data_IF_066407558318
#
_entry.id   IF_066407558318
#
_cell.length_a   1.000
_cell.length_b   1.000
_cell.length_c   1.000
_cell.angle_alpha   90.00
_cell.angle_beta   90.00
_cell.angle_gamma   90.00
#
_symmetry.space_group_name_H-M   'P 1'
#
loop_
_entity.id
_entity.type
_entity.pdbx_description
1 polymer ?
#
# COMPACT_ATOMS: atom_id res chain seq x y z
N UNK A 1 1.34 15.58 14.85
CA UNK A 1 2.15 14.89 13.63
C UNK A 1 3.41 14.18 14.66
N UNK A 2 3.01 13.79 15.51
CA UNK A 2 3.65 12.90 16.67
C UNK A 2 3.99 11.51 16.51
N UNK A 3 3.39 11.35 16.11
CA UNK A 3 3.08 9.66 15.23
C UNK A 3 3.92 9.37 13.97
N UNK A 4 5.06 9.17 13.74
CA UNK A 4 6.01 8.73 12.70
C UNK A 4 6.99 7.57 12.65
N UNK A 5 7.36 7.30 13.77
CA UNK A 5 7.79 5.69 13.26
C UNK A 5 7.35 4.55 13.63
N UNK A 6 7.86 3.58 13.42
CA UNK A 6 7.07 2.14 13.42
C UNK A 6 7.76 1.98 14.97
N UNK A 7 8.25 2.30 15.81
CA UNK A 7 8.69 1.91 17.66
C UNK A 7 7.93 2.72 18.45
N UNK A 8 7.53 3.93 17.98
CA UNK A 8 7.04 5.24 18.42
C UNK A 8 5.63 4.98 19.23
N UNK A 9 5.86 5.20 20.65
CA UNK A 9 4.15 4.20 21.48
C UNK A 9 3.58 5.20 20.81
N UNK A 10 1.97 4.94 21.11
CA UNK A 10 0.72 5.05 20.56
C UNK A 10 0.08 6.83 20.97
N UNK A 11 0.02 7.89 20.81
CA UNK A 11 -0.41 8.82 21.79
C UNK A 11 -1.24 8.62 22.51
N UNK A 12 -0.76 8.79 24.05
CA UNK A 12 -1.82 8.44 25.16
C UNK A 12 -3.16 9.14 24.89
N UNK A 13 -3.28 10.26 24.23
CA UNK A 13 -4.02 11.30 24.16
C UNK A 13 -5.30 10.97 23.27
N UNK A 14 -4.93 9.49 22.48
CA UNK A 14 -6.08 9.39 21.52
C UNK A 14 -7.07 8.06 22.61
N UNK A 15 -8.81 8.07 22.10
CA UNK A 15 -9.46 7.26 22.29
C UNK A 15 -9.19 6.20 22.48
N UNK A 16 -9.58 5.47 23.60
CA UNK A 16 -9.09 4.21 23.65
C UNK A 16 -9.54 3.09 22.81
N UNK A 17 -10.63 3.50 21.94
CA UNK A 17 -11.19 2.11 21.05
C UNK A 17 -9.87 2.61 19.78
N UNK A 18 -9.71 3.56 19.46
CA UNK A 18 -8.46 3.96 18.44
C UNK A 18 -6.72 3.58 18.48
N UNK A 19 -6.60 3.80 19.91
CA UNK A 19 -5.29 3.33 20.33
C UNK A 19 -5.13 1.35 20.77
N UNK A 20 -6.71 1.30 21.39
CA UNK A 20 -6.05 -0.45 21.26
C UNK A 20 -6.32 -0.75 19.63
N UNK A 21 -7.17 -0.73 18.49
CA UNK A 21 -6.94 -0.41 17.42
C UNK A 21 -5.80 -0.21 16.69
N UNK A 22 -4.86 0.59 16.79
CA UNK A 22 -3.43 1.19 16.42
C UNK A 22 -2.51 -0.13 17.26
N UNK A 23 -2.88 -0.34 18.52
CA UNK A 23 -2.08 -1.10 18.85
C UNK A 23 -1.96 -2.28 18.45
N UNK A 24 -3.20 -3.17 17.96
CA UNK A 24 -3.49 -4.72 17.02
C UNK A 24 -2.28 -4.46 15.92
N UNK A 25 -2.90 -3.03 14.96
CA UNK A 25 -3.10 -3.36 13.77
C UNK A 25 -1.46 -3.18 13.35
N UNK A 26 -0.24 -2.00 13.95
CA UNK A 26 0.79 -2.09 14.23
C UNK A 26 2.15 -3.77 14.47
N UNK A 27 1.02 -4.73 14.93
CA UNK A 27 1.88 -5.62 15.29
C UNK A 27 2.63 -6.22 13.93
N UNK A 28 3.76 -6.72 13.89
CA UNK A 28 3.93 -7.91 13.30
C UNK A 28 3.64 -9.04 12.86
N UNK A 29 2.95 -9.93 11.70
CA UNK A 29 2.85 -10.74 11.49
C UNK A 29 3.72 -11.71 11.85
N UNK A 30 3.52 -13.08 12.29
CA UNK A 30 4.39 -13.92 12.49
C UNK A 30 5.33 -14.58 11.09
N UNK A 31 4.70 -14.33 10.34
CA UNK A 31 5.60 -14.70 9.04
C UNK A 31 6.76 -13.62 8.44
N UNK A 32 6.46 -12.60 9.31
CA UNK A 32 7.87 -11.69 8.87
C UNK A 32 9.36 -12.02 8.56
N UNK A 33 10.00 -11.87 7.62
CA UNK A 33 11.13 -12.47 7.16
C UNK A 33 12.20 -11.28 6.93
N UNK A 34 12.89 -10.80 7.86
CA UNK A 34 13.56 -9.51 7.88
C UNK A 34 14.86 -10.07 6.79
N UNK A 35 15.29 -10.88 6.76
CA UNK A 35 16.03 -11.42 5.68
C UNK A 35 15.80 -10.63 4.07
N UNK A 36 14.19 -11.35 3.70
CA UNK A 36 14.12 -10.94 3.05
C UNK A 36 13.27 -9.53 2.85
N UNK A 37 13.40 -8.72 3.51
CA UNK A 37 13.19 -7.46 3.96
C UNK A 37 14.17 -6.63 3.77
N UNK A 38 15.51 -7.19 4.00
CA UNK A 38 16.60 -6.58 3.57
C UNK A 38 17.21 -6.52 1.85
N UNK A 39 16.32 -8.42 1.56
CA UNK A 39 16.90 -8.09 0.10
C UNK A 39 15.54 -7.74 -1.22
N UNK A 40 15.07 -7.05 -0.23
CA UNK A 40 13.50 -6.04 -1.13
C UNK A 40 14.55 -4.76 -1.27
N UNK A 41 14.90 -4.28 -0.32
CA UNK A 41 15.92 -2.78 -0.48
C UNK A 41 16.58 -2.80 -1.03
N UNK A 42 17.81 -4.05 -1.57
CA UNK A 42 18.58 -4.32 -2.74
C UNK A 42 18.22 -4.41 -3.62
N UNK A 43 17.09 -5.04 -3.70
CA UNK A 43 16.04 -4.88 -5.48
C UNK A 43 15.70 -3.33 -5.92
N UNK A 44 15.15 -2.91 -4.55
CA UNK A 44 14.42 -1.54 -4.59
C UNK A 44 15.89 0.11 -5.24
N UNK A 45 16.66 -0.41 -4.20
CA UNK A 45 17.94 0.22 -4.59
C UNK A 45 18.92 -0.14 -5.77
N UNK A 46 18.77 -1.04 -6.46
CA UNK A 46 19.25 -1.23 -7.21
C UNK A 46 18.73 -0.83 -8.72
N UNK A 47 17.20 -0.92 -8.61
CA UNK A 47 15.97 -0.82 -9.96
C UNK A 47 15.50 0.08 -9.70
N UNK A 48 16.06 1.53 -8.60
CA UNK A 48 15.23 2.71 -8.50
C UNK A 48 14.31 3.60 -8.99
N UNK A 49 15.58 3.77 -10.59
CA UNK A 49 15.11 4.30 -11.55
C UNK A 49 13.85 3.90 -12.34
N UNK A 50 13.91 2.30 -12.79
CA UNK A 50 12.80 1.52 -13.39
C UNK A 50 12.04 1.93 -12.66
N UNK A 51 11.60 0.96 -11.29
CA UNK A 51 10.54 0.84 -10.43
C UNK A 51 9.68 2.08 -9.92
N UNK A 52 10.35 3.43 -9.91
CA UNK A 52 10.19 4.34 -9.92
C UNK A 52 9.07 4.79 -11.44
N UNK A 53 9.87 4.75 -12.73
CA UNK A 53 9.58 5.16 -13.90
C UNK A 53 7.86 4.25 -13.87
N UNK A 54 8.29 3.06 -13.44
CA UNK A 54 7.02 1.49 -13.30
C UNK A 54 5.53 2.78 -12.42
N UNK A 55 5.89 2.98 -11.13
CA UNK A 55 5.20 3.80 -10.06
C UNK A 55 4.14 4.96 -10.99
N UNK A 56 4.90 5.81 -11.41
CA UNK A 56 4.72 6.67 -12.22
C UNK A 56 3.74 6.60 -13.51
N UNK A 57 4.06 5.78 -14.25
CA UNK A 57 4.02 5.76 -15.68
C UNK A 57 2.88 3.91 -15.76
N UNK A 58 3.09 3.33 -15.41
CA UNK A 58 1.99 2.05 -15.44
C UNK A 58 1.47 2.06 -14.35
N UNK A 59 1.50 2.04 -12.58
CA UNK A 59 0.62 1.83 -11.86
C UNK A 59 -0.06 3.23 -11.63
N UNK A 60 0.68 4.62 -11.47
CA UNK A 60 -0.02 5.93 -11.34
C UNK A 60 -1.46 6.45 -12.29
N UNK A 61 -0.72 6.36 -13.73
CA UNK A 61 -1.71 6.13 -14.88
C UNK A 61 -3.13 5.03 -14.39
N UNK A 62 -2.21 3.59 -14.52
CA UNK A 62 -3.67 3.07 -14.23
C UNK A 62 -4.69 2.99 -13.26
N UNK A 63 -4.51 3.89 -12.28
CA UNK A 63 -5.20 3.64 -11.31
C UNK A 63 -6.08 4.94 -11.34
N UNK A 64 -5.90 5.82 -12.44
CA UNK A 64 -6.90 6.72 -13.33
C UNK A 64 -7.94 6.04 -14.47
N UNK A 65 -7.76 4.24 -14.49
CA UNK A 65 -8.70 3.88 -15.25
C UNK A 65 -9.04 2.56 -14.76
N UNK A 66 -8.72 2.70 -13.23
CA UNK A 66 -8.96 1.75 -12.65
C UNK A 66 -10.86 1.89 -11.70
N UNK A 67 -11.96 1.19 -12.20
CA UNK A 67 -13.50 2.47 -12.00
C UNK A 67 -13.29 3.33 -10.33
N UNK A 68 -13.15 1.95 -9.74
CA UNK A 68 -13.57 2.28 -8.00
C UNK A 68 -12.53 3.40 -7.14
N UNK A 69 -11.12 2.96 -7.82
CA UNK A 69 -10.25 4.00 -7.23
C UNK A 69 -10.27 5.27 -7.29
N UNK A 70 -10.37 5.59 -8.70
CA UNK A 70 -11.09 6.94 -9.64
C UNK A 70 -11.95 7.38 -9.01
N UNK A 71 -12.94 6.79 -8.95
CA UNK A 71 -14.51 7.57 -8.34
C UNK A 71 -13.64 8.01 -6.58
N UNK A 72 -13.28 7.27 -6.37
CA UNK A 72 -13.40 6.94 -4.72
C UNK A 72 -12.61 8.18 -4.35
N UNK A 73 -10.73 8.24 -4.99
CA UNK A 73 -9.96 9.56 -5.01
C UNK A 73 -10.81 10.47 -5.56
N UNK A 74 -11.74 11.17 -6.99
CA UNK A 74 -12.25 12.12 -7.55
C UNK A 74 -13.10 12.60 -6.16
N UNK A 75 -14.41 11.52 -5.33
CA UNK A 75 -15.12 11.99 -4.87
C UNK A 75 -15.04 12.36 -3.35
N UNK A 76 -13.84 11.66 -2.98
CA UNK A 76 -13.58 11.90 -1.36
C UNK A 76 -12.96 13.10 -1.09
N UNK A 77 -14.16 13.99 -0.51
CA UNK A 77 -13.74 15.50 0.30
C UNK A 77 -14.68 16.15 -1.31
N UNK A 78 -15.44 15.34 -2.08
CA UNK A 78 -16.64 16.54 -2.95
C UNK A 78 -16.07 16.75 -4.26
N UNK A 79 -14.96 15.65 -4.72
CA UNK A 79 -14.45 16.48 -6.09
C UNK A 79 -13.58 17.32 -6.25
N UNK A 80 -13.30 18.33 -4.42
CA UNK A 80 -12.81 19.64 -4.80
C UNK A 80 -11.20 19.68 -5.52
N UNK A 81 -11.02 20.34 -6.61
CA UNK A 81 -9.64 20.18 -7.29
C UNK A 81 -8.14 20.55 -6.37
N UNK A 82 -9.10 21.56 -5.41
CA UNK A 82 -7.33 22.08 -4.13
C UNK A 82 -7.25 20.50 -3.59
N UNK A 83 -7.64 19.81 -3.40
CA UNK A 83 -7.05 18.45 -2.76
C UNK A 83 -6.83 17.47 -3.38
N UNK A 84 -6.50 17.56 -4.55
CA UNK A 84 -6.39 16.60 -5.84
C UNK A 84 -4.72 16.52 -5.77
N UNK A 85 -3.30 17.44 -5.34
CA UNK A 85 -2.45 17.17 -5.26
C UNK A 85 -1.55 16.91 -4.02
N UNK A 86 -2.60 16.75 -2.72
CA UNK A 86 -2.28 16.49 -1.57
C UNK A 86 -2.78 15.03 -1.63
N UNK A 87 -4.03 14.56 -2.75
CA UNK A 87 -4.35 13.18 -2.71
C UNK A 87 -3.13 12.65 -3.42
N UNK A 88 -3.36 12.48 -4.64
CA UNK A 88 -1.81 12.46 -5.63
C UNK A 88 -0.38 11.88 -4.65
N UNK A 89 -0.20 13.03 -4.09
CA UNK A 89 1.05 12.76 -2.96
C UNK A 89 1.14 12.00 -1.63
N UNK A 90 -0.04 11.12 -1.30
CA UNK A 90 -0.24 10.47 -0.34
C UNK A 90 -0.09 9.47 -1.03
N UNK A 91 -0.48 8.64 -2.26
CA UNK A 91 -0.04 7.76 -2.87
C UNK A 91 1.15 7.65 -3.38
N UNK A 92 1.85 8.84 -3.45
CA UNK A 92 3.40 8.62 -3.63
C UNK A 92 4.02 8.03 -2.48
N UNK A 93 3.28 8.64 -1.57
CA UNK A 93 4.38 8.41 0.10
C UNK A 93 3.95 6.93 -0.01
N UNK A 94 2.95 6.34 0.00
CA UNK A 94 3.04 4.63 -0.10
C UNK A 94 4.30 4.23 -0.79
N UNK A 95 4.74 4.64 -1.68
CA UNK A 95 5.51 3.86 -2.86
C UNK A 95 6.90 4.51 -2.39
N UNK A 96 6.97 5.55 -1.95
CA UNK A 96 8.56 6.03 -1.20
C UNK A 96 8.78 4.66 -0.15
N UNK A 97 7.89 5.15 0.89
CA UNK A 97 7.83 4.47 2.19
C UNK A 97 8.48 2.97 1.95
N UNK A 98 7.50 2.46 1.29
CA UNK A 98 8.12 0.68 0.77
C UNK A 98 9.11 0.45 0.46
N UNK A 99 10.04 1.21 -0.72
CA UNK A 99 10.93 1.69 -0.69
C UNK A 99 11.99 2.01 0.02
N UNK A 100 11.64 2.54 1.25
CA UNK A 100 12.46 2.88 1.95
C UNK A 100 13.96 2.06 2.65
N UNK A 101 14.77 2.33 2.77
CA UNK A 101 16.35 1.25 3.74
C UNK A 101 14.92 1.08 5.20
N UNK A 102 15.31 -0.16 5.77
CA UNK A 102 14.54 -0.14 6.86
C UNK A 102 13.17 0.19 7.11
N UNK A 103 12.01 0.24 5.77
CA UNK A 103 10.75 0.55 6.01
C UNK A 103 9.63 -0.16 7.21
N UNK A 104 10.36 -1.37 7.24
CA UNK A 104 9.86 -1.88 8.61
C UNK A 104 10.10 -2.09 9.75
N UNK A 105 11.54 -1.49 10.19
CA UNK A 105 12.57 -1.60 11.37
C UNK A 105 11.69 -0.52 11.94
N UNK A 106 12.18 -0.95 13.68
CA UNK A 106 11.84 0.45 14.68
C UNK A 106 11.83 1.83 14.57
N UNK A 107 13.30 2.27 13.47
CA UNK A 107 13.33 3.47 12.99
C UNK A 107 13.05 3.75 11.18
N UNK A 108 12.04 2.67 10.65
CA UNK A 108 10.88 3.20 9.82
C UNK A 108 10.03 3.46 9.75
N UNK A 109 8.91 4.13 9.32
CA UNK A 109 7.40 4.31 9.19
C UNK A 109 7.08 3.57 8.13
N UNK A 110 6.93 2.89 7.82
CA UNK A 110 6.15 2.14 6.62
C UNK A 110 5.13 1.42 7.74
N UNK A 111 4.74 0.70 8.72
CA UNK A 111 3.98 0.35 9.80
C UNK A 111 3.06 1.57 9.78
N UNK A 112 3.79 2.43 10.01
CA UNK A 112 2.55 3.69 10.70
C UNK A 112 1.91 4.48 9.28
N UNK A 113 3.08 4.50 7.89
CA UNK A 113 2.02 4.56 7.15
C UNK A 113 0.83 3.95 6.94
N UNK A 114 0.87 2.87 6.50
CA UNK A 114 -0.19 1.69 6.60
C UNK A 114 -1.15 1.79 7.64
N UNK A 115 -0.74 1.74 8.54
CA UNK A 115 -1.81 1.79 9.64
C UNK A 115 -2.81 3.20 9.33
N UNK A 116 -2.11 4.37 9.32
CA UNK A 116 -2.81 5.74 8.96
C UNK A 116 -3.68 5.48 7.81
N UNK A 117 -2.78 5.05 7.07
CA UNK A 117 -3.90 4.70 5.55
C UNK A 117 -5.08 3.57 5.53
N UNK A 118 -5.15 2.97 6.67
CA UNK A 118 -6.06 1.79 6.98
C UNK A 118 -7.24 2.63 7.82
N UNK A 119 -6.49 2.90 8.16
CA UNK A 119 -7.80 4.55 8.99
C UNK A 119 -8.30 5.08 8.31
N UNK A 120 -7.58 5.81 7.35
CA UNK A 120 -8.11 7.03 6.12
C UNK A 120 -9.32 5.79 5.20
N UNK A 121 -8.80 4.74 4.66
CA UNK A 121 -10.13 4.04 3.83
C UNK A 121 -11.13 3.70 5.29
N UNK A 122 -11.07 3.22 5.90
CA UNK A 122 -11.98 3.18 6.74
C UNK A 122 -13.16 4.39 7.44
N UNK A 123 -12.22 5.80 6.98
CA UNK A 123 -13.06 6.88 6.73
C UNK A 123 -13.63 7.04 6.20
N UNK A 124 -13.29 6.45 4.71
CA UNK A 124 -13.90 6.62 3.60
C UNK A 124 -14.68 6.55 3.42
N UNK A 125 -15.10 4.99 4.05
CA UNK A 125 -15.60 3.64 3.62
C UNK A 125 -17.14 4.33 4.63
N UNK A 126 -17.17 4.70 5.69
CA UNK A 126 -18.01 5.41 6.43
C UNK A 126 -18.88 7.07 5.90
N UNK A 127 -17.60 7.55 4.94
CA UNK A 127 -18.48 9.08 4.65
C UNK A 127 -18.62 9.26 2.91
N UNK A 128 -17.77 8.56 2.40
CA UNK A 128 -17.96 8.54 0.60
C UNK A 128 -19.44 8.02 0.80
N UNK A 129 -20.19 6.88 0.91
CA UNK A 129 -21.28 5.89 0.69
C UNK A 129 -22.74 7.32 0.96
N UNK A 130 -22.29 8.85 1.64
CA UNK A 130 -23.42 10.03 2.03
C UNK A 130 -23.10 11.21 0.90
N UNK A 131 -21.90 10.41 0.08
CA UNK A 131 -21.84 11.70 -1.55
C UNK A 131 -22.96 11.26 -2.30
N UNK A 132 -24.00 11.79 -2.79
CA UNK A 132 -24.85 11.56 -3.83
C UNK A 132 -24.21 11.27 -5.26
N UNK A 133 -22.97 11.56 -5.17
CA UNK A 133 -22.05 10.78 -6.54
C UNK A 133 -21.75 9.41 -6.41
N UNK A 134 -21.56 8.96 -5.33
CA UNK A 134 -21.45 7.61 -4.77
C UNK A 134 -22.77 6.46 -5.08
N UNK A 135 -22.26 5.50 -5.98
CA UNK A 135 -23.13 4.34 -5.93
C UNK A 135 -23.81 3.76 -4.51
N UNK A 136 -24.86 3.71 -3.83
CA UNK A 136 -25.48 3.47 -2.80
C UNK A 136 -25.65 2.19 -2.37
N UNK A 137 -25.20 0.92 -3.10
CA UNK A 137 -24.97 -0.11 -3.41
C UNK A 137 -23.98 -0.48 -3.03
N UNK A 138 -22.61 0.39 -3.36
CA UNK A 138 -21.28 -0.30 -3.51
C UNK A 138 -20.74 0.31 -2.30
N UNK A 139 -20.23 -0.53 -1.55
CA UNK A 139 -18.78 -0.32 -0.38
C UNK A 139 -17.60 -0.10 -0.38
N UNK A 140 -17.36 1.14 -0.61
CA UNK A 140 -16.08 1.86 -1.16
C UNK A 140 -15.05 0.57 -0.43
N UNK A 141 -13.55 0.65 -1.56
CA UNK A 141 -12.65 -0.26 -0.94
C UNK A 141 -12.52 -1.24 -0.23
N UNK A 142 -13.22 -2.41 -0.70
CA UNK A 142 -13.35 -3.23 -0.71
C UNK A 142 -12.40 -4.00 -0.27
N UNK A 143 -12.13 -5.59 -0.26
CA UNK A 143 -10.60 -6.27 -0.21
C UNK A 143 -9.95 -6.68 -1.09
N UNK A 144 -11.69 -6.55 -2.16
CA UNK A 144 -11.53 -7.26 -3.80
C UNK A 144 -10.49 -5.60 -4.50
N UNK A 145 -11.05 -4.58 -3.51
CA UNK A 145 -10.71 -3.21 -4.56
C UNK A 145 -9.06 -2.90 -3.70
N UNK A 146 -8.57 -3.34 -2.70
CA UNK A 146 -7.44 -3.36 -2.02
C UNK A 146 -6.68 -4.25 -3.00
N UNK A 147 -6.87 -5.50 -3.39
CA UNK A 147 -6.08 -6.22 -4.20
C UNK A 147 -5.84 -5.86 -5.68
N UNK A 148 -7.10 -5.61 -6.15
CA UNK A 148 -7.21 -4.80 -7.50
C UNK A 148 -5.59 -3.42 -7.49
N UNK A 149 -5.80 -2.82 -6.71
CA UNK A 149 -4.65 -1.47 -6.40
C UNK A 149 -3.49 -2.30 -6.51
N UNK A 150 -3.43 -3.58 -5.38
CA UNK A 150 -2.51 -4.21 -4.89
C UNK A 150 -1.58 -4.95 -6.36
N UNK A 151 -2.48 -5.45 -6.97
CA UNK A 151 -1.83 -6.22 -8.37
C UNK A 151 -1.50 -5.06 -9.36
N UNK A 152 -2.05 -3.70 -9.37
CA UNK A 152 -1.46 -2.80 -10.04
C UNK A 152 -0.17 -1.69 -9.77
N UNK A 153 -0.14 -2.12 -8.96
CA UNK A 153 1.76 -1.77 -7.63
C UNK A 153 2.48 -2.92 -8.64
N UNK A 154 3.08 -3.77 -7.51
CA UNK A 154 3.85 -4.65 -7.24
C UNK A 154 3.67 -5.43 -8.61
N UNK A 155 2.89 -6.31 -8.84
CA UNK A 155 2.51 -7.30 -9.58
C UNK A 155 2.23 -6.80 -11.07
N UNK A 156 2.26 -5.30 -11.55
CA UNK A 156 2.59 -4.86 -12.74
C UNK A 156 3.99 -4.30 -12.56
N UNK A 157 4.64 -4.09 -12.15
CA UNK A 157 6.28 -3.29 -11.83
C UNK A 157 6.54 -5.18 -11.73
N UNK A 158 6.56 -5.70 -11.62
CA UNK A 158 7.66 -7.50 -11.73
C UNK A 158 7.13 -7.62 -13.03
N UNK A 159 5.82 -7.75 -13.29
CA UNK A 159 5.78 -7.91 -14.80
C UNK A 159 6.37 -7.53 -15.79
N UNK A 160 6.43 -5.81 -15.71
CA UNK A 160 7.20 -5.51 -16.75
C UNK A 160 8.50 -5.27 -16.71
N UNK A 161 9.19 -5.04 -15.65
CA UNK A 161 10.91 -5.77 -15.27
C UNK A 161 10.90 -6.88 -16.37
N UNK A 162 10.33 -7.94 -15.83
CA UNK A 162 10.79 -9.35 -16.47
C UNK A 162 10.79 -9.32 -17.57
N UNK A 163 9.51 -8.82 -18.42
CA UNK A 163 9.26 -8.41 -20.17
C UNK A 163 10.39 -7.21 -20.57
N UNK A 164 10.99 -6.21 -19.60
CA UNK A 164 12.30 -5.67 -19.91
C UNK A 164 13.65 -6.27 -19.48
N UNK A 165 13.71 -8.53 -19.45
CA UNK A 165 14.24 -8.50 -19.38
C UNK A 165 15.31 -8.23 -18.08
N UNK A 166 15.20 -7.35 -17.43
CA UNK A 166 15.95 -6.54 -15.96
C UNK A 166 16.33 -7.81 -15.53
N UNK A 167 17.95 -7.99 -15.12
CA UNK A 167 18.17 -9.20 -14.82
C UNK A 167 17.71 -8.83 -13.12
N UNK A 168 17.06 -9.72 -12.65
CA UNK A 168 16.70 -9.78 -11.10
C UNK A 168 16.69 -11.12 -10.38
N UNK A 169 17.85 -11.22 -9.75
CA UNK A 169 18.12 -12.08 -8.39
C UNK A 169 16.60 -13.00 -7.77
N UNK A 170 16.86 -14.48 -7.76
CA UNK A 170 15.24 -15.05 -6.96
C UNK A 170 15.26 -14.14 -5.54
N UNK A 171 16.26 -14.48 -4.73
CA UNK A 171 16.12 -13.18 -3.63
C UNK A 171 15.52 -12.01 -3.29
N UNK A 172 16.22 -11.35 -3.88
CA UNK A 172 15.37 -10.01 -4.66
C UNK A 172 14.04 -10.04 -4.70
N UNK A 173 13.96 -10.65 -6.17
CA UNK A 173 12.54 -11.17 -6.55
C UNK A 173 11.79 -11.37 -5.14
N UNK A 174 11.96 -12.46 -4.67
CA UNK A 174 10.87 -13.13 -3.37
C UNK A 174 10.91 -11.89 -2.34
N UNK A 175 12.20 -11.22 -2.03
CA UNK A 175 12.16 -9.63 -0.98
C UNK A 175 11.16 -8.75 -1.50
N UNK A 176 11.04 -8.54 -2.73
CA UNK A 176 10.14 -7.46 -2.95
C UNK A 176 8.58 -7.86 -2.58
N UNK A 177 8.35 -9.22 -3.14
CA UNK A 177 7.06 -9.80 -2.94
C UNK A 177 6.97 -9.58 -1.35
N UNK A 178 7.47 -10.19 -0.44
CA UNK A 178 7.27 -10.25 0.90
C UNK A 178 7.25 -8.92 1.14
N UNK A 179 8.01 -7.80 1.05
CA UNK A 179 7.47 -6.18 0.94
C UNK A 179 6.27 -5.94 1.28
N UNK A 180 6.09 -6.30 -0.28
CA UNK A 180 4.50 -5.92 -0.70
C UNK A 180 3.52 -6.87 -0.09
N UNK A 181 3.54 -7.93 0.48
CA UNK A 181 2.55 -8.92 1.08
C UNK A 181 2.55 -8.22 2.75
N UNK A 182 3.82 -7.33 3.31
CA UNK A 182 3.45 -6.97 4.76
C UNK A 182 2.91 -5.34 4.22
N UNK A 183 3.05 -4.87 3.27
CA UNK A 183 2.21 -3.68 3.16
C UNK A 183 0.89 -3.96 3.24
N UNK A 184 0.34 -4.74 2.31
CA UNK A 184 -0.70 -5.16 2.01
C UNK A 184 -1.62 -5.97 3.91
N UNK A 185 -0.83 -6.59 4.23
CA UNK A 185 -1.29 -6.87 5.23
C UNK A 185 -1.42 -5.97 6.51
N UNK A 186 -0.38 -4.82 6.16
CA UNK A 186 -0.61 -3.61 7.42
C UNK A 186 -1.76 -2.90 6.91
N UNK A 187 -2.03 -2.46 5.56
CA UNK A 187 -3.49 -1.91 4.90
C UNK A 187 -4.68 -2.52 5.24
N UNK A 188 -4.32 -3.74 6.03
CA UNK A 188 -5.81 -4.05 6.39
C UNK A 188 -5.80 -5.73 5.58
N UNK A 189 -5.01 -5.89 4.12
CA UNK A 189 -5.83 -7.56 3.68
C UNK A 189 -5.63 -8.43 4.34
N UNK A 190 -6.72 -9.33 3.92
CA UNK A 190 -6.48 -10.57 5.23
C UNK A 190 -5.24 -11.68 4.15
N UNK A 191 -4.44 -12.18 5.01
CA UNK A 191 -3.57 -13.27 4.78
C UNK A 191 -4.21 -13.98 3.43
N UNK A 192 -5.39 -14.80 3.60
CA UNK A 192 -5.88 -15.39 2.85
C UNK A 192 -6.10 -14.95 1.43
N UNK A 193 -6.18 -13.66 1.29
CA UNK A 193 -6.11 -12.79 0.13
C UNK A 193 -4.41 -12.14 -0.43
N UNK A 194 -3.62 -12.65 0.13
CA UNK A 194 -2.49 -12.21 -0.36
C UNK A 194 -1.74 -13.35 -1.08
N UNK A 195 -0.88 -13.06 -1.71
CA UNK A 195 -0.30 -13.95 -3.10
C UNK A 195 0.69 -14.29 -2.24
N UNK A 196 0.97 -15.92 -2.44
CA UNK A 196 1.84 -16.77 -1.69
C UNK A 196 3.26 -16.41 -2.62
N UNK A 197 3.11 -16.37 -3.63
CA UNK A 197 4.31 -16.20 -4.74
C UNK A 197 3.76 -15.63 -5.85
N UNK A 198 5.07 -15.55 -6.98
CA UNK A 198 4.41 -14.53 -8.11
C UNK A 198 3.66 -15.26 -8.42
N UNK A 199 3.52 -16.21 -9.08
CA UNK A 199 2.67 -17.47 -9.64
C UNK A 199 1.19 -17.32 -9.55
N UNK A 200 0.76 -17.22 -8.46
CA UNK A 200 0.00 -17.12 -7.79
C UNK A 200 -0.68 -15.09 -8.30
N UNK A 201 0.64 -14.64 -7.85
CA UNK A 201 0.35 -12.97 -8.09
C UNK A 201 -0.35 -12.60 -9.76
N UNK A 202 0.61 -13.19 -10.44
CA UNK A 202 -0.23 -13.29 -11.83
C UNK A 202 -1.24 -14.16 -12.50
N UNK A 203 -1.88 -15.08 -11.39
CA UNK A 203 -2.76 -15.47 -11.89
C UNK A 203 -4.72 -14.73 -11.29
N UNK A 204 -3.73 -14.06 -10.27
CA UNK A 204 -4.49 -12.97 -9.50
C UNK A 204 -4.93 -11.60 -10.50
N UNK A 205 -4.10 -11.48 -10.63
CA UNK A 205 -4.04 -10.13 -11.57
C UNK A 205 -4.87 -9.95 -13.19
#
# INVERSE_FOLDING_TARGET
RTWVRNDQPVPSTLPSNLRDFIEDARRLPSWTDKKKLADSFKFVKKQDTLVSVLYAFASGMMATVIPNEARAVYYSRGGSPVYFKDRIAKTAKLGYDIGAVNAYDPSGEMIVTCVKTRMIHAAVRHLLPQSPHWPAHVTPISQEDLMVTWHSLPTTIMQNLVKWKVPIPENESQGYLHSWQLCGHFLGIRDEYLPASWQQANIQA
#
